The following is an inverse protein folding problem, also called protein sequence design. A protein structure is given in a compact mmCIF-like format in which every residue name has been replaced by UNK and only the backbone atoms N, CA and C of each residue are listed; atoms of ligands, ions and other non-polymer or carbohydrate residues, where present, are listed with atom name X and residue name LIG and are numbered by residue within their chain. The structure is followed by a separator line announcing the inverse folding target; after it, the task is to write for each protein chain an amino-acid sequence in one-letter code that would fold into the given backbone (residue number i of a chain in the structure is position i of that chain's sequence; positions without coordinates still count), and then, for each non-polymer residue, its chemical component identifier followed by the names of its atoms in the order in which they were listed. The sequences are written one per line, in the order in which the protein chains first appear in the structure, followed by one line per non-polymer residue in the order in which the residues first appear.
data_IF_062688348809
#
_entry.id   IF_062688348809
#
_cell.length_a   1.000
_cell.length_b   1.000
_cell.length_c   1.000
_cell.angle_alpha   90.00
_cell.angle_beta   90.00
_cell.angle_gamma   90.00
#
_symmetry.space_group_name_H-M   'P 1'
#
loop_
_entity.id
_entity.type
_entity.pdbx_description
1 polymer ?
#
# COMPACT_ATOMS: atom_id res chain seq x y z
N UNK A 1 15.53 45.03 -21.30
CA UNK A 1 15.84 43.39 -21.16
C UNK A 1 17.23 43.22 -21.79
N UNK A 2 18.14 42.99 -21.14
CA UNK A 2 19.68 43.90 -21.63
C UNK A 2 19.64 43.14 -22.95
N UNK A 3 20.96 43.75 -23.66
CA UNK A 3 21.54 43.36 -25.02
C UNK A 3 22.60 42.52 -24.97
N UNK A 4 23.10 42.02 -23.50
CA UNK A 4 23.89 41.47 -23.86
C UNK A 4 24.06 39.87 -23.41
N UNK A 5 22.48 39.60 -23.51
CA UNK A 5 22.57 37.90 -23.06
C UNK A 5 22.67 37.04 -24.17
N UNK A 6 22.98 35.92 -23.83
CA UNK A 6 23.56 34.97 -24.91
C UNK A 6 22.20 34.52 -25.40
N UNK A 7 21.34 33.87 -26.33
CA UNK A 7 20.70 33.51 -27.51
C UNK A 7 20.01 32.56 -26.00
N UNK A 8 21.17 31.48 -25.68
CA UNK A 8 20.80 30.07 -24.88
C UNK A 8 19.91 30.51 -23.37
N UNK A 9 20.40 31.79 -22.77
CA UNK A 9 20.19 32.19 -22.02
C UNK A 9 18.83 33.03 -21.42
N UNK A 10 18.67 34.00 -22.61
CA UNK A 10 17.28 34.46 -23.42
C UNK A 10 16.10 33.25 -23.25
N UNK A 11 16.30 32.45 -24.07
CA UNK A 11 15.59 31.05 -24.11
C UNK A 11 15.30 30.22 -22.80
N UNK A 12 15.73 30.35 -22.14
CA UNK A 12 16.19 29.85 -20.93
C UNK A 12 15.21 30.86 -19.94
N UNK A 13 15.51 32.33 -20.13
CA UNK A 13 14.72 33.61 -19.43
C UNK A 13 13.34 32.84 -19.64
N UNK A 14 13.10 33.34 -20.84
CA UNK A 14 11.91 33.37 -21.41
C UNK A 14 10.74 31.65 -21.10
N UNK A 15 11.32 30.91 -20.97
CA UNK A 15 10.97 29.01 -20.38
C UNK A 15 10.52 29.85 -19.28
N UNK A 16 11.55 30.19 -18.26
CA UNK A 16 11.06 29.77 -16.74
C UNK A 16 10.20 31.00 -16.29
N UNK A 17 10.40 32.44 -17.34
CA UNK A 17 8.62 33.30 -17.32
C UNK A 17 7.58 32.43 -17.25
N UNK A 18 7.47 31.63 -18.49
CA UNK A 18 6.43 30.83 -18.80
C UNK A 18 6.38 29.91 -18.01
N UNK A 19 6.90 29.18 -17.94
CA UNK A 19 6.56 28.08 -16.15
C UNK A 19 5.95 29.02 -15.29
N UNK A 20 6.55 30.08 -14.70
CA UNK A 20 5.75 30.95 -13.53
C UNK A 20 4.92 31.10 -13.64
N UNK A 21 4.71 31.36 -14.64
CA UNK A 21 2.96 32.44 -14.83
C UNK A 21 2.12 30.91 -14.82
N UNK A 22 2.32 30.18 -15.37
CA UNK A 22 1.64 29.15 -15.89
C UNK A 22 1.18 28.63 -14.86
N UNK A 23 1.80 27.91 -13.69
CA UNK A 23 1.74 27.99 -12.32
C UNK A 23 1.31 28.59 -11.28
N UNK A 24 1.68 30.51 -11.53
CA UNK A 24 1.46 31.04 -10.50
C UNK A 24 -0.16 30.69 -9.45
N UNK A 25 -1.05 30.01 -9.80
CA UNK A 25 -2.01 30.14 -8.81
C UNK A 25 -1.45 28.91 -8.08
N UNK A 26 -0.67 28.15 -8.58
CA UNK A 26 -0.34 26.58 -7.23
C UNK A 26 0.58 27.64 -6.09
N UNK A 27 1.63 28.33 -6.99
CA UNK A 27 2.64 28.71 -6.43
C UNK A 27 2.15 29.64 -5.09
N UNK A 28 0.90 30.43 -5.54
CA UNK A 28 0.27 31.32 -4.25
C UNK A 28 -0.97 30.14 -3.49
N UNK A 29 -0.96 29.59 -3.87
CA UNK A 29 -2.00 28.24 -3.21
C UNK A 29 -0.89 28.10 -2.07
N UNK A 30 0.55 27.95 -2.03
CA UNK A 30 1.25 27.90 -0.69
C UNK A 30 1.14 28.53 0.01
N UNK A 31 0.96 29.53 -0.50
CA UNK A 31 0.46 30.37 1.31
C UNK A 31 -0.14 30.25 2.08
N UNK A 32 -1.59 29.68 1.36
CA UNK A 32 -2.60 29.18 2.36
C UNK A 32 -1.90 27.92 3.14
N UNK A 33 -2.64 28.41 4.66
CA UNK A 33 -2.48 27.77 6.00
C UNK A 33 -2.63 26.52 5.73
N UNK A 34 -3.55 25.99 4.98
CA UNK A 34 -4.66 24.54 4.95
C UNK A 34 -3.70 23.65 3.95
N UNK A 35 -2.01 24.51 3.36
CA UNK A 35 -1.29 24.11 2.23
C UNK A 35 -0.37 23.02 2.77
N UNK A 36 -0.20 21.61 2.95
CA UNK A 36 1.14 20.78 3.44
C UNK A 36 1.68 21.09 2.10
N UNK A 37 3.03 21.74 2.80
CA UNK A 37 4.19 21.24 1.65
C UNK A 37 4.82 20.06 1.95
N UNK A 38 5.05 19.92 0.36
CA UNK A 38 5.66 18.57 0.32
C UNK A 38 7.79 18.77 0.08
N UNK A 39 8.25 18.14 0.63
CA UNK A 39 9.76 18.10 0.68
C UNK A 39 10.30 16.90 -0.38
N UNK A 40 9.57 16.64 -1.29
CA UNK A 40 9.77 15.63 -2.63
C UNK A 40 10.98 15.67 -3.24
N UNK A 41 10.92 17.03 -3.70
CA UNK A 41 12.79 17.16 -4.45
C UNK A 41 13.85 16.81 -3.03
N UNK A 42 13.67 17.71 -1.84
CA UNK A 42 14.89 16.65 -0.74
C UNK A 42 15.18 15.45 -0.86
N UNK A 43 13.75 14.74 -0.72
CA UNK A 43 13.57 13.37 -0.29
C UNK A 43 14.43 12.46 -2.24
N UNK A 44 13.78 12.97 -3.02
CA UNK A 44 14.59 12.35 -3.95
C UNK A 44 15.84 12.59 -4.59
N UNK A 45 16.30 14.14 -4.55
CA UNK A 45 17.92 14.09 -4.91
C UNK A 45 18.92 14.04 -3.66
N UNK A 46 18.33 14.06 -3.01
CA UNK A 46 19.19 13.53 -1.10
C UNK A 46 19.23 12.42 -0.45
N UNK A 47 18.06 12.16 -0.37
CA UNK A 47 17.59 11.04 0.90
C UNK A 47 17.87 9.57 -0.02
N UNK A 48 17.33 9.57 -1.20
CA UNK A 48 17.25 8.37 -1.95
C UNK A 48 18.17 8.51 -3.36
N UNK A 49 18.65 9.29 -3.43
CA UNK A 49 19.67 9.20 -4.51
C UNK A 49 21.59 9.48 -3.87
N UNK A 50 21.38 9.54 -2.29
CA UNK A 50 22.63 8.91 -1.66
C UNK A 50 22.95 7.67 -1.66
N UNK A 51 22.03 6.75 -1.64
CA UNK A 51 21.74 4.97 -1.55
C UNK A 51 21.23 4.69 -2.66
N UNK A 52 20.73 5.25 -3.48
CA UNK A 52 20.22 3.93 -4.70
C UNK A 52 20.74 4.86 -6.20
N UNK A 53 21.86 5.76 -6.23
CA UNK A 53 22.09 6.80 -7.27
C UNK A 53 23.71 6.49 -7.21
N UNK A 54 24.10 6.86 -5.99
CA UNK A 54 25.72 6.91 -5.68
C UNK A 54 26.37 5.70 -6.12
N UNK A 55 25.98 4.71 -6.09
CA UNK A 55 26.78 3.60 -6.20
C UNK A 55 26.13 2.44 -7.47
N UNK A 56 26.44 2.50 -8.33
CA UNK A 56 25.16 1.18 -8.97
C UNK A 56 25.28 0.12 -8.42
N UNK A 57 24.39 -0.29 -8.01
CA UNK A 57 23.68 -1.42 -7.28
C UNK A 57 22.71 -2.00 -8.01
N UNK A 58 22.72 -3.29 -8.42
CA UNK A 58 21.55 -4.21 -8.81
C UNK A 58 20.86 -4.12 -7.70
N UNK A 59 19.25 -2.94 -7.72
CA UNK A 59 18.13 -3.04 -6.74
C UNK A 59 17.27 -4.53 -7.69
N UNK A 60 16.88 -4.90 -6.96
CA UNK A 60 15.54 -5.75 -7.32
C UNK A 60 14.07 -4.25 -6.37
N UNK A 61 12.88 -4.81 -7.76
CA UNK A 61 11.79 -3.13 -7.68
C UNK A 61 11.64 -3.59 -5.68
N UNK A 62 11.26 -4.80 -5.60
CA UNK A 62 11.15 -4.83 -3.85
C UNK A 62 12.18 -4.22 -2.59
N UNK A 63 13.32 -4.49 -3.03
CA UNK A 63 14.83 -3.77 -2.58
C UNK A 63 14.57 -2.34 -2.48
N UNK A 64 14.70 -2.17 -3.47
CA UNK A 64 14.50 -0.60 -3.77
C UNK A 64 13.55 0.22 -3.07
N UNK A 65 12.16 -0.09 -2.93
CA UNK A 65 10.72 0.27 -2.56
C UNK A 65 11.46 0.41 -0.56
N UNK A 66 11.90 -1.39 -0.58
CA UNK A 66 12.17 -1.11 1.28
C UNK A 66 12.96 -0.33 1.18
N UNK A 67 14.18 0.31 1.19
CA UNK A 67 14.90 0.95 1.63
C UNK A 67 14.27 2.54 1.28
N UNK A 68 13.51 2.95 0.33
CA UNK A 68 12.90 3.88 0.28
C UNK A 68 12.08 4.49 1.40
N UNK A 69 11.22 3.76 1.91
CA UNK A 69 10.61 3.08 2.74
C UNK A 69 11.28 3.50 4.14
N UNK A 70 12.16 2.92 4.60
CA UNK A 70 13.01 3.03 5.86
C UNK A 70 13.97 4.00 5.91
N UNK A 71 14.56 4.81 4.41
CA UNK A 71 15.30 6.24 4.64
C UNK A 71 14.03 7.08 4.79
N UNK A 72 12.58 7.34 4.27
CA UNK A 72 11.67 8.05 4.57
C UNK A 72 11.15 8.26 5.98
N UNK A 73 11.15 6.91 6.62
CA UNK A 73 10.73 6.47 8.09
C UNK A 73 11.60 7.17 9.03
N UNK A 74 13.11 6.86 8.98
CA UNK A 74 14.34 7.48 9.57
C UNK A 74 14.20 9.05 9.46
N UNK A 75 13.93 9.78 8.39
CA UNK A 75 13.87 11.00 8.20
C UNK A 75 12.79 11.84 9.18
N UNK A 76 11.59 10.89 9.16
CA UNK A 76 10.76 11.64 9.62
C UNK A 76 10.41 11.10 11.02
N UNK A 77 11.66 10.90 11.46
CA UNK A 77 11.94 10.51 13.10
C UNK A 77 11.50 9.64 13.78
N UNK A 78 11.19 8.06 12.52
CA UNK A 78 10.81 6.73 13.06
C UNK A 78 12.08 6.12 13.30
N UNK A 79 11.90 5.24 14.62
CA UNK A 79 12.84 4.36 14.97
C UNK A 79 12.90 2.95 14.52
N UNK A 80 13.47 2.25 13.45
CA UNK A 80 13.35 1.56 12.34
C UNK A 80 13.20 -0.22 13.24
N UNK A 81 14.25 -0.09 14.54
CA UNK A 81 13.78 -1.38 14.78
C UNK A 81 12.60 -1.62 16.27
N UNK A 82 11.67 -0.60 16.49
CA UNK A 82 10.45 -0.22 17.22
C UNK A 82 9.55 -0.63 15.81
N UNK A 83 9.75 0.16 14.94
CA UNK A 83 8.88 -0.50 13.47
C UNK A 83 8.86 -1.42 13.03
N UNK A 84 10.31 -2.34 12.89
CA UNK A 84 9.71 -3.27 12.79
C UNK A 84 9.68 -4.68 13.85
N UNK A 85 10.31 -4.30 14.73
CA UNK A 85 9.06 -5.02 16.53
C UNK A 85 7.37 -5.29 16.03
N UNK A 86 7.52 -4.02 15.95
CA UNK A 86 5.95 -4.15 15.85
C UNK A 86 5.63 -4.55 14.80
N UNK A 87 5.54 -4.38 13.45
CA UNK A 87 5.73 -5.34 12.35
C UNK A 87 5.61 -6.59 12.29
N UNK A 88 6.61 -7.03 12.75
CA UNK A 88 6.99 -8.45 13.27
C UNK A 88 5.77 -8.85 14.48
N UNK A 89 5.40 -8.16 15.30
CA UNK A 89 4.15 -8.54 16.35
C UNK A 89 2.78 -8.66 15.77
N UNK A 90 2.54 -7.42 14.46
CA UNK A 90 1.27 -8.02 14.06
C UNK A 90 1.02 -8.94 13.36
N UNK A 91 2.31 -8.96 13.00
CA UNK A 91 2.37 -10.55 11.86
C UNK A 91 2.04 -11.54 12.71
N UNK A 92 3.31 -12.05 13.87
CA UNK A 92 2.40 -13.29 14.80
C UNK A 92 1.10 -12.99 15.02
N UNK A 93 0.27 -12.11 15.35
CA UNK A 93 -0.72 -11.70 15.78
C UNK A 93 -1.87 -12.24 14.83
N UNK A 94 -1.86 -12.38 13.37
CA UNK A 94 -2.44 -12.33 12.45
C UNK A 94 -2.34 -13.57 12.12
N UNK A 95 -1.43 -14.53 11.80
CA UNK A 95 -1.07 -15.51 11.87
C UNK A 95 -1.51 -16.42 12.72
N UNK A 96 -1.24 -16.00 14.29
CA UNK A 96 -1.99 -16.52 15.21
C UNK A 96 -3.72 -16.73 14.97
N UNK A 97 -4.38 -15.75 14.84
CA UNK A 97 -5.70 -15.83 14.46
C UNK A 97 -6.55 -16.53 13.63
N UNK A 98 -5.54 -16.55 12.38
CA UNK A 98 -5.87 -17.62 11.23
C UNK A 98 -5.70 -19.07 11.49
N UNK A 99 -4.59 -19.56 12.56
CA UNK A 99 -4.48 -20.62 13.12
C UNK A 99 -5.71 -21.00 14.08
N UNK A 100 -6.36 -20.41 14.69
CA UNK A 100 -7.44 -20.27 15.93
C UNK A 100 -8.32 -20.87 14.88
N UNK A 101 -8.56 -19.43 13.64
CA UNK A 101 -9.92 -19.47 13.04
C UNK A 101 -9.92 -21.10 12.48
N UNK A 102 -8.95 -21.55 11.41
CA UNK A 102 -9.03 -22.52 10.96
C UNK A 102 -9.14 -23.86 12.28
N UNK A 103 -8.68 -24.05 13.11
CA UNK A 103 -8.49 -24.68 14.46
C UNK A 103 -10.56 -24.78 15.00
N UNK A 104 -11.09 -23.87 14.88
CA UNK A 104 -12.28 -23.61 14.94
C UNK A 104 -13.23 -24.20 13.86
N UNK A 105 -12.69 -23.83 12.96
CA UNK A 105 -13.56 -24.75 12.08
C UNK A 105 -13.62 -26.23 11.56
N UNK A 106 -12.05 -26.33 11.46
CA UNK A 106 -12.61 -27.96 11.64
C UNK A 106 -13.11 -28.63 12.50
N UNK A 107 -12.69 -27.98 14.10
CA UNK A 107 -13.61 -28.09 15.46
C UNK A 107 -15.16 -28.62 14.93
N UNK A 108 -15.57 -27.17 14.38
CA UNK A 108 -17.37 -27.13 13.77
C UNK A 108 -17.57 -27.73 12.53
N UNK A 109 -16.81 -28.10 11.74
CA UNK A 109 -16.54 -28.70 10.56
C UNK A 109 -16.99 -30.53 10.98
N UNK A 110 -16.29 -31.04 12.14
CA UNK A 110 -15.86 -32.69 12.40
C UNK A 110 -17.06 -32.49 13.56
N UNK A 111 -17.67 -31.74 14.09
CA UNK A 111 -18.86 -31.68 15.04
C UNK A 111 -20.12 -32.11 13.89
N UNK A 112 -20.07 -31.29 13.09
CA UNK A 112 -21.64 -31.20 12.16
C UNK A 112 -21.60 -32.31 11.26
N UNK A 113 -20.24 -32.70 10.64
CA UNK A 113 -20.13 -33.93 9.99
C UNK A 113 -21.39 -34.73 9.73
N UNK A 114 -21.66 -35.32 10.55
CA UNK A 114 -22.83 -36.30 10.65
C UNK A 114 -23.96 -35.84 10.13
N UNK A 115 -24.34 -34.27 10.96
CA UNK A 115 -25.56 -33.98 10.82
C UNK A 115 -26.13 -33.44 9.17
N UNK A 116 -24.75 -32.61 8.72
CA UNK A 116 -24.94 -32.28 6.85
C UNK A 116 -24.24 -33.20 5.87
N UNK A 117 -23.71 -34.42 6.44
CA UNK A 117 -23.68 -35.03 5.04
C UNK A 117 -25.13 -36.44 5.57
N UNK A 118 -25.54 -36.88 6.55
CA UNK A 118 -26.46 -38.06 7.06
C UNK A 118 -27.95 -38.01 6.39
N UNK A 119 -28.25 -36.78 6.35
CA UNK A 119 -29.72 -36.34 5.99
C UNK A 119 -30.17 -37.17 5.01
N UNK A 120 -31.07 -38.29 5.34
CA UNK A 120 -31.52 -38.94 3.66
C UNK A 120 -32.58 -38.15 3.05
N UNK A 121 -32.97 -36.90 3.18
CA UNK A 121 -33.55 -36.16 2.17
C UNK A 121 -32.87 -35.35 1.55
N UNK A 122 -31.59 -35.37 1.87
CA UNK A 122 -30.64 -34.27 1.11
C UNK A 122 -29.21 -35.68 0.28
N UNK A 123 -29.34 -36.49 1.05
CA UNK A 123 -28.36 -37.65 0.14
C UNK A 123 -28.87 -38.24 -0.92
N UNK A 124 -30.30 -38.76 -0.83
CA UNK A 124 -30.97 -39.34 -1.52
C UNK A 124 -31.21 -38.53 -2.80
N UNK A 125 -30.79 -39.03 -4.22
CA UNK A 125 -31.11 -38.38 -5.43
C UNK A 125 -32.36 -37.61 -5.61
N UNK A 126 -33.82 -38.05 -4.76
CA UNK A 126 -34.77 -37.48 -5.08
C UNK A 126 -35.21 -36.31 -5.05
N UNK A 127 -35.89 -35.59 -6.03
CA UNK A 127 -36.12 -34.36 -5.83
C UNK A 127 -37.34 -34.53 -5.68
N UNK A 128 -37.68 -34.15 -4.08
CA UNK A 128 -38.92 -34.04 -3.03
C UNK A 128 -39.17 -32.41 -2.90
N UNK A 129 -40.34 -32.25 -2.78
CA UNK A 129 -40.35 -30.66 -1.99
C UNK A 129 -39.58 -30.89 -0.83
N UNK A 130 -39.65 -31.16 0.06
CA UNK A 130 -38.92 -31.31 1.55
C UNK A 130 -37.52 -31.10 1.11
N UNK A 131 -36.12 -31.93 0.14
CA UNK A 131 -35.47 -31.63 -0.74
C UNK A 131 -35.51 -30.29 -1.10
N UNK A 132 -36.13 -30.09 -1.70
CA UNK A 132 -35.95 -28.39 -2.60
C UNK A 132 -35.84 -27.40 -1.02
N UNK A 133 -36.88 -26.66 -0.34
CA UNK A 133 -36.46 -26.45 0.73
C UNK A 133 -35.73 -26.50 1.57
N UNK A 134 -34.55 -27.67 2.02
CA UNK A 134 -34.04 -27.98 2.80
C UNK A 134 -32.43 -27.52 2.34
N UNK A 135 -32.49 -27.48 0.96
CA UNK A 135 -31.66 -27.24 -0.52
C UNK A 135 -31.39 -25.97 -0.21
N UNK A 136 -32.95 -25.13 -0.06
CA UNK A 136 -32.63 -23.69 -0.31
C UNK A 136 -32.09 -23.02 1.26
N UNK A 137 -32.66 -23.51 2.10
CA UNK A 137 -32.41 -23.49 3.66
C UNK A 137 -30.32 -23.52 4.17
N UNK A 138 -29.67 -24.39 3.26
CA UNK A 138 -28.60 -24.91 3.40
C UNK A 138 -27.33 -23.79 3.09
N UNK A 139 -27.94 -22.65 1.92
CA UNK A 139 -27.33 -21.82 1.15
C UNK A 139 -26.37 -22.54 0.46
N UNK A 140 -25.22 -21.74 -0.65
CA UNK A 140 -24.73 -21.75 -1.54
C UNK A 140 -23.14 -22.17 -0.85
#
# INVERSE_FOLDING_TARGET
LDDELKDSERIALVESKRYIFRHWTAIQNQKNPDYFGCSAEGHVSHVLSARLSSRPLGWSLTGAEHIAKLRAYDLNGGNIKEGLEKERKEFTYQTTIEKLDRRVNRKYSQQFQNVTGNLPALSKSKKTQLSIVLKGLRGK
#
